data_IF_932125348334
#
_entry.id   IF_932125348334
#
_cell.length_a   1.000
_cell.length_b   1.000
_cell.length_c   1.000
_cell.angle_alpha   90.00
_cell.angle_beta   90.00
_cell.angle_gamma   90.00
#
_symmetry.space_group_name_H-M   'P 1'
#
loop_
_entity.id
_entity.type
_entity.pdbx_description
1 polymer ?
#
# COMPACT_ATOMS: atom_id res chain seq x y z
N UNK A 1 26.16 2.26 12.53
CA UNK A 1 25.18 2.86 12.15
C UNK A 1 23.85 1.93 12.12
N UNK A 2 23.18 1.71 13.05
CA UNK A 2 22.48 1.00 13.18
C UNK A 2 20.77 1.42 12.71
N UNK A 3 19.91 0.61 11.80
CA UNK A 3 18.85 0.42 11.42
C UNK A 3 17.57 0.35 12.42
N UNK A 4 16.79 1.57 12.53
CA UNK A 4 15.59 1.23 13.58
C UNK A 4 14.62 0.58 12.70
N UNK A 5 13.87 -0.90 12.81
CA UNK A 5 13.10 -1.50 12.69
C UNK A 5 11.80 -1.36 13.01
N UNK A 6 10.55 -0.43 12.40
CA UNK A 6 9.92 0.34 13.29
C UNK A 6 8.12 -0.96 12.87
N UNK A 7 8.03 -1.78 14.14
CA UNK A 7 6.82 -3.14 13.47
C UNK A 7 5.86 -2.32 14.19
N UNK A 8 5.14 -2.18 13.48
CA UNK A 8 3.98 -1.65 13.77
C UNK A 8 2.21 -2.90 14.31
N UNK A 9 1.62 -2.73 14.78
CA UNK A 9 0.84 -4.04 15.61
C UNK A 9 -0.13 -4.72 14.57
N UNK A 10 -0.10 -6.17 14.53
CA UNK A 10 -1.05 -6.67 13.27
C UNK A 10 -2.51 -7.07 13.22
N UNK A 11 -3.31 -6.61 12.13
CA UNK A 11 -4.90 -7.42 12.36
C UNK A 11 -5.07 -8.32 11.06
N UNK A 12 -5.03 -9.23 11.58
CA UNK A 12 -5.03 -11.02 10.67
C UNK A 12 -6.56 -11.08 9.50
N UNK A 13 -7.41 -10.17 10.02
CA UNK A 13 -8.96 -10.75 9.29
C UNK A 13 -9.30 -9.72 8.12
N UNK A 14 -8.65 -8.31 8.03
CA UNK A 14 -8.72 -7.41 6.36
C UNK A 14 -7.12 -8.06 5.69
N UNK A 15 -6.30 -8.46 5.80
CA UNK A 15 -5.37 -8.99 5.16
C UNK A 15 -5.56 -9.60 4.36
N UNK A 16 -6.34 -10.92 4.79
CA UNK A 16 -7.14 -11.93 3.67
C UNK A 16 -7.96 -11.75 2.62
N UNK A 17 -8.47 -10.24 2.76
CA UNK A 17 -9.27 -9.44 2.07
C UNK A 17 -9.32 -8.90 0.86
N UNK A 18 -8.19 -7.95 1.20
CA UNK A 18 -7.29 -7.19 -0.34
C UNK A 18 -6.18 -8.12 -1.03
N UNK A 19 -5.94 -9.30 -0.54
CA UNK A 19 -5.53 -10.13 -1.38
C UNK A 19 -6.43 -11.16 -2.22
N UNK A 20 -7.63 -11.32 -1.49
CA UNK A 20 -9.23 -12.10 -2.41
C UNK A 20 -9.59 -11.11 -3.68
N UNK A 21 -9.37 -9.68 -2.85
CA UNK A 21 -10.15 -9.00 -4.03
C UNK A 21 -8.93 -8.45 -5.38
N UNK A 22 -7.90 -9.00 -5.32
CA UNK A 22 -7.05 -8.40 -6.42
C UNK A 22 -6.78 -9.48 -7.69
N UNK A 23 -7.08 -8.72 -8.47
CA UNK A 23 -6.97 -10.08 -9.53
C UNK A 23 -5.59 -9.59 -10.34
N UNK A 24 -4.66 -11.03 -9.93
CA UNK A 24 -3.78 -11.26 -10.94
C UNK A 24 -3.16 -11.48 -11.90
N UNK A 25 -4.44 -11.75 -12.54
CA UNK A 25 -4.25 -12.02 -13.79
C UNK A 25 -4.70 -10.69 -14.65
N UNK A 26 -5.14 -9.82 -14.59
CA UNK A 26 -6.15 -8.64 -15.30
C UNK A 26 -5.74 -7.25 -14.46
N UNK A 27 -4.16 -6.97 -14.92
CA UNK A 27 -3.63 -5.91 -14.56
C UNK A 27 -3.62 -4.98 -13.55
N UNK A 28 -3.67 -5.66 -12.20
CA UNK A 28 -4.20 -4.76 -11.22
C UNK A 28 -4.79 -4.03 -11.04
N UNK A 29 -5.93 -5.05 -10.93
CA UNK A 29 -7.28 -4.49 -10.84
C UNK A 29 -7.92 -4.99 -9.27
N UNK A 30 -8.43 -4.55 -8.33
CA UNK A 30 -9.59 -4.40 -7.54
C UNK A 30 -10.75 -5.10 -8.05
N UNK A 31 -11.20 -6.45 -7.89
CA UNK A 31 -12.59 -6.78 -8.20
C UNK A 31 -13.00 -7.37 -6.92
N UNK A 32 -14.17 -7.21 -7.04
CA UNK A 32 -15.72 -7.21 -5.87
C UNK A 32 -15.82 -8.51 -5.76
N UNK A 33 -15.56 -9.37 -4.65
CA UNK A 33 -15.80 -10.79 -3.51
C UNK A 33 -17.34 -10.96 -4.24
N UNK A 34 -18.46 -10.12 -4.34
CA UNK A 34 -19.86 -10.14 -4.68
C UNK A 34 -20.10 -10.53 -5.85
N UNK A 35 -19.73 -9.54 -6.71
CA UNK A 35 -20.46 -9.49 -8.07
C UNK A 35 -19.32 -9.58 -9.36
N UNK A 36 -18.07 -9.68 -8.91
CA UNK A 36 -17.01 -9.10 -9.90
C UNK A 36 -16.66 -8.06 -10.80
N UNK A 37 -17.09 -7.44 -10.30
CA UNK A 37 -17.21 -5.84 -10.71
C UNK A 37 -15.95 -5.19 -10.52
N UNK A 38 -15.38 -4.02 -10.99
CA UNK A 38 -14.16 -3.15 -10.46
C UNK A 38 -14.42 -2.70 -9.40
N UNK A 39 -13.48 -2.23 -8.71
CA UNK A 39 -13.28 -1.52 -7.08
C UNK A 39 -12.79 -0.46 -7.37
N UNK A 40 -12.59 0.52 -6.72
CA UNK A 40 -12.31 1.71 -6.71
C UNK A 40 -12.04 2.09 -5.73
N UNK A 41 -10.87 2.96 -5.12
CA UNK A 41 -10.32 3.56 -3.82
C UNK A 41 -10.63 4.79 -3.80
N UNK A 42 -11.28 5.16 -2.69
CA UNK A 42 -11.82 6.83 -2.39
C UNK A 42 -11.06 6.99 -0.92
N UNK A 43 -10.10 8.01 -0.89
CA UNK A 43 -9.52 8.63 0.65
C UNK A 43 -10.62 9.65 0.10
N UNK A 44 -11.19 9.83 1.69
CA UNK A 44 -11.61 10.79 2.10
C UNK A 44 -11.27 11.72 2.94
N UNK A 45 -11.62 12.39 4.52
CA UNK A 45 -10.66 13.21 5.06
C UNK A 45 -9.43 12.40 5.31
N UNK A 46 -8.79 13.69 5.48
CA UNK A 46 -7.26 13.01 6.37
C UNK A 46 -7.69 13.26 7.81
N UNK A 47 -7.17 11.76 8.00
CA UNK A 47 -6.88 11.68 9.50
C UNK A 47 -5.72 12.43 10.43
N UNK A 48 -6.08 13.48 11.47
CA UNK A 48 -5.05 14.48 11.84
C UNK A 48 -4.09 14.06 12.77
N UNK A 49 -3.18 13.47 12.47
CA UNK A 49 -2.26 12.56 13.31
C UNK A 49 -1.36 13.42 13.22
N UNK A 50 -0.70 14.19 14.26
CA UNK A 50 0.35 15.13 14.03
C UNK A 50 1.75 14.68 14.44
N UNK A 51 1.87 13.79 14.70
CA UNK A 51 2.96 12.19 14.72
C UNK A 51 2.91 11.90 13.68
N UNK A 52 2.39 11.65 12.75
CA UNK A 52 2.52 10.54 12.09
C UNK A 52 3.22 11.20 10.54
N UNK A 53 4.46 10.30 9.85
CA UNK A 53 4.99 10.76 9.17
C UNK A 53 4.40 10.96 7.91
N UNK A 54 3.30 10.56 7.72
CA UNK A 54 2.69 10.36 6.39
C UNK A 54 0.94 10.89 6.79
N UNK A 55 0.52 11.60 5.95
CA UNK A 55 -0.60 12.06 6.13
C UNK A 55 -2.09 10.68 6.51
N UNK A 56 -2.55 10.31 7.19
CA UNK A 56 -3.36 8.67 7.00
C UNK A 56 -4.52 9.43 6.22
N UNK A 57 -5.49 8.52 5.83
CA UNK A 57 -6.92 8.88 4.71
C UNK A 57 -7.54 7.96 5.46
N UNK A 58 -9.20 7.70 5.84
CA UNK A 58 -9.98 7.61 5.94
C UNK A 58 -10.45 6.99 4.58
N UNK A 59 -10.29 5.73 4.13
CA UNK A 59 -10.64 5.71 2.69
C UNK A 59 -11.52 4.52 2.65
N UNK A 60 -12.41 4.35 1.79
CA UNK A 60 -13.44 3.39 1.05
C UNK A 60 -12.95 2.70 -0.10
N UNK A 61 -12.58 1.41 -0.26
CA UNK A 61 -12.75 0.78 -1.05
C UNK A 61 -14.31 0.43 -1.34
N UNK A 62 -15.06 0.70 -2.89
CA UNK A 62 -15.92 0.21 -2.96
C UNK A 62 -16.13 -0.61 -4.49
N UNK A 63 -17.25 -0.94 -4.56
CA UNK A 63 -16.90 -1.49 -6.14
C UNK A 63 -18.16 -0.31 -6.80
N UNK A 64 -18.12 -0.41 -7.92
CA UNK A 64 -18.48 0.25 -9.20
C UNK A 64 -19.86 -0.30 -9.60
N UNK A 65 -20.38 -1.71 -9.22
CA UNK A 65 -21.51 -2.55 -9.79
C UNK A 65 -22.46 -2.55 -8.61
N UNK A 66 -22.24 -3.32 -7.25
CA UNK A 66 -22.77 -3.60 -6.09
C UNK A 66 -22.55 -2.66 -5.17
N UNK A 67 -23.54 -2.58 -4.21
CA UNK A 67 -23.57 -2.17 -2.74
C UNK A 67 -22.30 -2.26 -1.86
N UNK A 68 -21.22 -3.05 -2.36
CA UNK A 68 -20.35 -3.59 -1.24
C UNK A 68 -19.20 -2.49 -1.20
N UNK A 69 -18.82 -2.41 0.18
CA UNK A 69 -17.91 -0.83 0.52
C UNK A 69 -17.70 -1.74 1.52
N UNK A 70 -15.79 -0.98 1.42
CA UNK A 70 -14.87 -1.55 2.92
C UNK A 70 -14.39 -0.18 3.31
N UNK A 71 -14.52 0.14 4.26
CA UNK A 71 -13.44 1.09 5.49
C UNK A 71 -11.99 0.82 5.32
N UNK A 72 -10.92 1.40 5.26
CA UNK A 72 -9.52 1.42 5.90
C UNK A 72 -9.06 2.13 5.45
N UNK A 73 -7.84 2.53 6.70
CA UNK A 73 -7.11 3.40 6.25
C UNK A 73 -6.02 3.30 5.40
N UNK A 74 -5.52 4.87 4.33
CA UNK A 74 -4.47 4.25 3.52
C UNK A 74 -3.39 5.53 3.61
N UNK A 75 -2.59 5.84 3.26
CA UNK A 75 -1.44 6.73 3.10
C UNK A 75 -0.24 6.52 1.48
N UNK A 76 0.36 7.63 1.81
CA UNK A 76 1.24 7.42 0.19
C UNK A 76 2.78 7.55 0.74
N UNK A 77 3.58 7.04 0.46
CA UNK A 77 5.01 7.20 0.77
C UNK A 77 5.82 6.99 -0.76
N UNK A 78 6.51 8.43 -0.20
CA UNK A 78 7.88 8.39 -1.44
C UNK A 78 9.10 7.68 -0.91
N UNK A 79 9.33 7.00 -2.02
CA UNK A 79 10.83 6.64 -1.62
C UNK A 79 11.04 5.80 -2.38
N UNK A 80 12.34 4.98 -2.54
CA UNK A 80 12.80 4.04 -3.49
C UNK A 80 12.48 2.38 -3.27
N UNK A 81 12.55 1.69 -3.86
CA UNK A 81 12.29 0.33 -3.85
C UNK A 81 13.92 -0.69 -3.25
N UNK A 82 14.00 -0.64 -2.03
CA UNK A 82 15.43 -1.21 -1.84
C UNK A 82 15.80 -3.04 -1.93
N UNK A 83 14.82 -3.53 -1.50
CA UNK A 83 14.15 -5.24 -1.78
C UNK A 83 12.81 -5.36 -1.67
N UNK A 84 12.86 -6.74 -2.23
CA UNK A 84 11.13 -7.22 -2.64
C UNK A 84 11.72 -8.97 -2.65
N UNK A 85 10.60 -9.44 -2.13
CA UNK A 85 10.36 -11.11 -2.77
C UNK A 85 8.31 -11.02 -2.79
N UNK A 86 8.36 -11.93 -2.60
CA UNK A 86 6.54 -12.58 -3.74
C UNK A 86 5.40 -11.71 -2.74
N UNK A 87 5.68 -11.41 -1.39
CA UNK A 87 5.22 -10.95 -0.36
C UNK A 87 5.51 -9.62 0.27
N UNK A 88 6.60 -9.05 0.51
CA UNK A 88 7.16 -8.08 1.33
C UNK A 88 7.68 -7.13 0.52
N UNK A 89 7.62 -5.92 0.31
CA UNK A 89 8.41 -4.98 -0.20
C UNK A 89 9.54 -4.25 0.86
N UNK A 90 10.44 -3.53 0.46
CA UNK A 90 11.27 -2.86 1.66
C UNK A 90 10.86 -1.22 0.37
N UNK A 91 10.48 -0.20 1.14
CA UNK A 91 10.92 1.29 0.84
C UNK A 91 11.97 1.47 1.46
N UNK A 92 12.86 2.35 0.99
CA UNK A 92 13.55 3.24 1.51
C UNK A 92 13.09 4.98 1.73
N UNK A 93 12.82 5.52 2.42
CA UNK A 93 12.15 6.37 2.57
C UNK A 93 12.64 7.70 3.75
N UNK A 94 12.22 9.08 3.68
CA UNK A 94 12.12 9.35 4.71
C UNK A 94 10.98 9.37 6.07
N UNK A 95 11.47 9.43 7.40
CA UNK A 95 10.56 9.50 8.99
C UNK A 95 9.82 10.64 8.98
N UNK A 96 8.98 10.90 9.69
CA UNK A 96 8.66 12.52 10.39
C UNK A 96 9.86 13.46 10.54
N UNK A 97 10.67 12.91 11.06
CA UNK A 97 11.86 13.49 11.41
C UNK A 97 12.96 13.81 10.71
N UNK A 98 12.32 13.17 9.00
CA UNK A 98 13.77 13.98 8.00
C UNK A 98 14.76 12.41 8.04
N UNK A 99 14.50 11.76 9.31
CA UNK A 99 15.67 10.70 8.99
C UNK A 99 15.86 9.62 7.69
N UNK A 100 16.75 9.06 7.18
CA UNK A 100 15.92 7.74 6.33
C UNK A 100 15.90 6.66 7.29
N UNK A 101 14.76 6.19 6.59
CA UNK A 101 14.04 5.08 6.82
C UNK A 101 13.88 3.77 6.01
N UNK A 102 13.99 2.29 6.25
CA UNK A 102 13.26 1.37 5.12
C UNK A 102 12.58 1.07 5.94
N UNK A 103 11.22 0.89 5.55
CA UNK A 103 9.72 0.62 5.78
C UNK A 103 9.88 -1.27 5.24
N UNK A 104 9.17 -1.62 5.64
CA UNK A 104 9.15 -3.33 5.14
C UNK A 104 7.08 -3.45 5.19
N UNK A 105 6.59 -3.35 4.07
CA UNK A 105 5.55 -4.07 3.52
C UNK A 105 4.90 -5.01 3.29
N UNK A 106 3.72 -5.07 3.48
CA UNK A 106 3.11 -6.52 2.62
C UNK A 106 2.65 -5.43 0.69
N UNK A 107 2.61 -6.74 0.07
CA UNK A 107 2.40 -5.76 -1.46
C UNK A 107 1.68 -6.79 -2.43
N UNK A 108 0.91 -6.03 -3.12
CA UNK A 108 0.27 -6.80 -4.73
C UNK A 108 0.70 -6.62 -5.65
N UNK A 109 1.87 -5.75 -5.65
CA UNK A 109 2.50 -4.87 -7.11
C UNK A 109 3.03 -6.52 -7.86
N UNK A 110 3.25 -5.84 -9.20
CA UNK A 110 3.60 -7.04 -10.17
C UNK A 110 5.03 -7.03 -9.99
N UNK A 111 6.14 -8.16 -10.41
CA UNK A 111 6.62 -8.46 -9.92
C UNK A 111 8.28 -7.73 -10.72
N UNK A 112 7.67 -7.90 -11.68
CA UNK A 112 8.65 -7.16 -13.25
C UNK A 112 8.53 -5.62 -13.30
N UNK A 113 7.90 -5.04 -12.68
CA UNK A 113 7.47 -3.89 -12.21
C UNK A 113 8.34 -3.45 -11.11
N UNK A 114 8.22 -4.13 -9.69
CA UNK A 114 9.09 -4.08 -8.65
C UNK A 114 10.77 -4.22 -8.90
N UNK A 115 10.83 -5.11 -9.87
CA UNK A 115 12.49 -5.21 -10.25
C UNK A 115 13.11 -3.96 -11.37
N UNK A 116 11.97 -3.68 -12.07
CA UNK A 116 12.75 -2.38 -12.79
C UNK A 116 12.72 -0.94 -11.58
N UNK A 117 12.34 -1.25 -10.84
CA UNK A 117 11.72 0.29 -9.55
C UNK A 117 12.98 0.09 -8.88
N UNK A 118 13.82 -1.97 -8.44
CA UNK A 118 14.58 -1.79 -7.46
C UNK A 118 15.71 -1.01 -8.80
N UNK A 119 16.06 -1.63 -9.31
CA UNK A 119 16.74 -1.20 -10.56
C UNK A 119 17.51 0.22 -11.13
N UNK A 120 16.22 1.16 -11.32
CA UNK A 120 16.11 2.13 -11.44
C UNK A 120 16.56 3.14 -10.48
N UNK A 121 16.55 2.83 -8.88
CA UNK A 121 16.64 3.60 -7.89
C UNK A 121 15.59 4.37 -7.90
N UNK A 122 14.84 4.90 -8.56
CA UNK A 122 14.01 6.29 -8.41
C UNK A 122 12.80 6.20 -7.68
N UNK A 123 12.82 7.38 -6.97
CA UNK A 123 12.11 8.08 -6.33
C UNK A 123 10.31 7.95 -6.99
N UNK A 124 9.77 7.15 -6.25
CA UNK A 124 8.31 6.58 -6.66
C UNK A 124 7.30 7.14 -5.75
N UNK A 125 6.34 7.11 -5.75
CA UNK A 125 5.04 7.46 -4.61
C UNK A 125 4.10 5.92 -4.74
N UNK A 126 4.15 5.95 -3.33
CA UNK A 126 3.43 3.87 -3.11
C UNK A 126 2.31 4.55 -2.25
N UNK A 127 1.03 3.92 -2.90
CA UNK A 127 -0.03 3.79 -2.38
C UNK A 127 -0.11 2.67 -1.21
N UNK A 128 -0.61 3.02 0.10
CA UNK A 128 -0.27 1.96 1.14
C UNK A 128 -2.13 1.76 1.38
N UNK A 129 -2.37 0.97 1.68
CA UNK A 129 -3.97 0.36 1.82
C UNK A 129 -3.97 -0.32 3.68
N UNK A 130 -4.45 0.14 4.23
CA UNK A 130 -3.91 -1.28 5.51
C UNK A 130 -2.76 -2.21 5.53
N UNK A 131 -1.83 -0.96 5.25
CA UNK A 131 -0.71 -1.51 5.98
C UNK A 131 0.16 -2.79 4.30
N UNK A 132 -0.59 -2.46 3.18
CA UNK A 132 -0.33 -3.34 1.56
C UNK A 132 0.42 -1.92 1.13
N UNK A 133 0.73 -2.82 0.12
CA UNK A 133 1.36 -1.20 -0.95
C UNK A 133 0.74 -1.64 -2.33
N UNK A 134 -0.33 -1.16 -2.55
CA UNK A 134 -1.41 -1.77 -3.78
C UNK A 134 -0.85 -1.43 -4.99
N UNK A 135 -0.56 0.11 -5.13
CA UNK A 135 -0.16 0.46 -5.87
C UNK A 135 1.08 1.11 -6.21
N UNK A 136 1.47 1.87 -7.08
CA UNK A 136 2.94 3.10 -7.46
C UNK A 136 1.74 4.37 -8.44
N UNK A 137 2.29 5.38 -7.62
CA UNK A 137 1.20 6.39 -8.20
C UNK A 137 1.72 7.49 -9.23
N UNK A 138 3.03 7.35 -8.99
CA UNK A 138 4.11 8.60 -9.78
C UNK A 138 5.65 7.90 -9.82
#
# INVERSE_FOLDING_TARGET
MGWILVEMKYNKNHMEFLSKIWDRKNNQVLICPLCKGKMIVVQLEPIQDVENAYVPYDTIIECTHCDFKISAESFSILGSVKDFDLKYIQIASWSPSGSRVISRYEHILDYDLLKKLKESTELKEFLIVNKQVIQVIG
#
